data_IF_789287590681
#
_entry.id   IF_789287590681
#
_cell.length_a   1.000
_cell.length_b   1.000
_cell.length_c   1.000
_cell.angle_alpha   90.00
_cell.angle_beta   90.00
_cell.angle_gamma   90.00
#
_symmetry.space_group_name_H-M   'P 1'
#
loop_
_entity.id
_entity.type
_entity.pdbx_description
1 polymer ?
#
# COMPACT_ATOMS: atom_id res chain seq x y z
N UNK A 1 -26.35 43.98 -15.49
CA UNK A 1 -26.95 42.08 -15.18
C UNK A 1 -25.71 41.60 -15.32
N UNK A 2 -24.34 42.39 -14.76
CA UNK A 2 -23.27 41.26 -14.16
C UNK A 2 -23.10 41.60 -12.70
N UNK A 3 -23.57 42.76 -12.56
CA UNK A 3 -23.33 42.97 -10.86
C UNK A 3 -23.88 42.69 -9.90
N UNK A 4 -25.39 41.68 -10.17
CA UNK A 4 -25.90 41.29 -9.39
C UNK A 4 -25.76 39.57 -8.86
N UNK A 5 -24.30 39.22 -9.78
CA UNK A 5 -23.84 38.04 -8.80
C UNK A 5 -23.11 38.34 -7.62
N UNK A 6 -21.87 39.81 -7.82
CA UNK A 6 -20.87 40.07 -6.85
C UNK A 6 -21.50 40.25 -5.50
N UNK A 7 -23.14 40.86 -5.37
CA UNK A 7 -23.55 41.53 -4.51
C UNK A 7 -24.30 39.70 -3.62
N UNK A 8 -24.46 39.27 -4.01
CA UNK A 8 -25.15 37.82 -3.81
C UNK A 8 -23.81 36.93 -3.31
N UNK A 9 -22.16 36.98 -3.37
CA UNK A 9 -21.13 36.63 -3.31
C UNK A 9 -20.90 37.22 -1.64
N UNK A 10 -21.13 38.36 -1.42
CA UNK A 10 -20.50 39.56 -0.46
C UNK A 10 -21.64 39.39 0.46
N UNK A 11 -23.04 38.77 0.56
CA UNK A 11 -24.34 38.43 1.66
C UNK A 11 -23.29 37.15 2.17
N UNK A 12 -23.49 35.96 0.92
CA UNK A 12 -22.88 35.48 1.81
C UNK A 12 -21.36 35.40 2.72
N UNK A 13 -20.51 35.67 2.15
CA UNK A 13 -19.32 35.92 2.69
C UNK A 13 -19.09 36.82 4.46
N UNK A 14 -20.68 37.71 4.46
CA UNK A 14 -20.72 38.68 5.42
C UNK A 14 -21.64 37.83 6.50
N UNK A 15 -22.34 36.28 6.01
CA UNK A 15 -23.04 35.72 6.71
C UNK A 15 -22.32 34.24 7.27
N UNK A 16 -20.91 33.96 7.02
CA UNK A 16 -20.27 32.32 7.28
C UNK A 16 -19.01 33.31 7.69
N UNK A 17 -17.80 34.69 7.31
CA UNK A 17 -16.74 35.11 7.63
C UNK A 17 -16.55 35.72 8.96
N UNK A 18 -17.88 35.96 9.36
CA UNK A 18 -18.09 37.33 10.63
C UNK A 18 -17.73 36.61 12.15
N UNK A 19 -17.56 34.65 12.29
CA UNK A 19 -17.06 34.24 13.03
C UNK A 19 -15.41 34.23 13.78
N UNK A 20 -15.34 35.94 14.23
CA UNK A 20 -13.98 35.18 14.95
C UNK A 20 -12.73 36.79 14.65
N UNK A 21 -13.21 38.02 15.25
CA UNK A 21 -12.31 38.74 15.40
C UNK A 21 -11.97 38.46 17.65
N UNK A 22 -10.36 38.63 17.68
CA UNK A 22 -10.33 39.15 18.57
C UNK A 22 -8.66 39.30 18.39
N UNK A 23 -8.75 40.58 17.92
CA UNK A 23 -7.23 41.63 18.61
C UNK A 23 -6.18 40.68 19.21
N UNK A 24 -4.68 41.40 19.32
CA UNK A 24 -4.31 42.90 18.43
C UNK A 24 -2.56 42.40 19.26
N UNK A 25 -1.33 42.86 18.07
CA UNK A 25 -0.51 43.79 18.50
C UNK A 25 0.62 43.08 19.53
N UNK A 26 2.14 42.80 19.05
CA UNK A 26 3.30 43.41 19.27
C UNK A 26 3.95 43.01 20.81
N UNK A 27 4.74 42.19 21.26
CA UNK A 27 6.13 42.53 22.40
C UNK A 27 6.90 41.42 22.32
N UNK A 28 8.13 41.30 22.32
CA UNK A 28 9.43 40.38 22.71
C UNK A 28 9.38 41.00 24.40
N UNK A 29 9.62 40.10 25.24
CA UNK A 29 11.06 39.86 25.42
C UNK A 29 11.91 38.18 25.59
N UNK A 30 13.03 38.50 25.96
CA UNK A 30 13.75 36.93 26.73
C UNK A 30 13.48 36.90 28.10
N UNK A 31 14.25 35.49 28.23
CA UNK A 31 14.56 34.73 28.96
C UNK A 31 14.13 34.23 30.70
N UNK A 32 14.52 32.90 30.30
CA UNK A 32 14.41 31.87 31.80
C UNK A 32 13.57 31.51 32.55
N UNK A 33 13.10 30.01 32.29
CA UNK A 33 12.81 28.77 33.54
C UNK A 33 11.95 29.18 34.51
N UNK A 34 11.26 28.36 34.58
CA UNK A 34 10.95 27.29 36.09
C UNK A 34 9.86 26.44 35.69
N UNK A 35 9.82 25.06 36.58
CA UNK A 35 9.47 24.05 36.78
C UNK A 35 8.05 24.10 37.29
N UNK A 36 7.19 22.56 37.03
CA UNK A 36 5.87 22.24 37.54
C UNK A 36 4.92 21.63 35.86
N UNK A 37 4.42 20.44 36.28
CA UNK A 37 3.77 19.21 36.31
C UNK A 37 2.61 19.06 35.61
N UNK A 38 1.87 18.06 35.16
CA UNK A 38 1.10 17.58 34.80
C UNK A 38 0.86 16.58 34.15
N UNK A 39 1.46 14.92 34.31
CA UNK A 39 0.82 13.72 33.84
C UNK A 39 -0.34 13.39 34.63
N UNK A 40 -1.39 12.65 34.22
CA UNK A 40 -2.04 11.76 34.61
C UNK A 40 -3.04 11.38 33.73
N UNK A 41 -3.11 10.98 32.44
CA UNK A 41 -4.24 10.56 31.44
C UNK A 41 -3.85 9.47 30.64
N UNK A 42 -2.43 8.81 30.73
CA UNK A 42 -2.22 8.25 29.39
C UNK A 42 -1.36 6.85 30.24
N UNK A 43 -1.15 6.72 31.50
CA UNK A 43 -0.82 5.46 31.84
C UNK A 43 -1.87 4.76 32.62
N UNK A 44 -3.25 4.99 33.18
CA UNK A 44 -4.67 4.14 33.12
C UNK A 44 -4.45 3.15 32.22
N UNK A 45 -4.47 3.69 31.23
CA UNK A 45 -4.42 2.97 29.60
C UNK A 45 -4.14 1.75 29.47
N UNK A 46 -2.73 1.88 29.79
CA UNK A 46 -1.50 0.77 29.76
C UNK A 46 -1.64 -0.72 30.53
N UNK A 47 -2.08 -0.11 31.89
CA UNK A 47 -2.45 -0.77 32.79
C UNK A 47 -3.48 -1.75 32.86
N UNK A 48 -4.76 -1.62 31.67
CA UNK A 48 -5.62 -2.38 31.17
C UNK A 48 -5.07 -3.54 29.84
N UNK A 49 -3.96 -2.94 29.10
CA UNK A 49 -3.61 -3.68 28.24
C UNK A 49 -2.92 -4.77 28.59
N UNK A 50 -2.14 -5.05 29.91
CA UNK A 50 -1.13 -6.30 29.85
C UNK A 50 -1.85 -7.33 30.55
N UNK A 51 -3.53 -7.32 30.99
CA UNK A 51 -4.33 -8.60 31.22
C UNK A 51 -5.10 -9.11 30.10
N UNK A 52 -4.96 -8.39 28.57
CA UNK A 52 -5.35 -9.46 27.80
C UNK A 52 -3.61 -9.62 26.78
N UNK A 53 -3.45 -11.32 28.07
CA UNK A 53 -2.77 -12.45 27.11
C UNK A 53 -2.83 -12.91 25.65
N UNK A 54 -2.16 -11.85 24.77
CA UNK A 54 -2.63 -11.92 23.64
C UNK A 54 -1.23 -12.75 23.34
N UNK A 55 -1.15 -14.37 23.11
CA UNK A 55 0.04 -14.94 22.77
C UNK A 55 0.59 -14.57 21.55
N UNK A 56 2.04 -14.38 21.44
CA UNK A 56 2.32 -14.15 20.08
C UNK A 56 2.08 -14.53 18.92
N UNK A 57 1.64 -14.20 18.36
CA UNK A 57 1.26 -14.73 16.39
C UNK A 57 3.00 -15.05 16.19
N UNK A 58 3.26 -16.40 15.81
CA UNK A 58 4.36 -16.52 15.57
C UNK A 58 5.00 -15.58 13.92
N UNK A 59 5.51 -14.64 14.42
CA UNK A 59 6.31 -13.73 13.45
C UNK A 59 6.81 -14.49 11.95
N UNK A 60 5.87 -14.82 11.31
CA UNK A 60 6.62 -15.37 9.86
C UNK A 60 7.17 -14.45 9.46
N UNK A 61 8.47 -14.20 9.20
CA UNK A 61 9.70 -13.17 8.38
C UNK A 61 8.42 -13.51 6.92
N UNK A 62 7.76 -12.21 6.76
CA UNK A 62 7.17 -12.05 5.73
C UNK A 62 7.92 -11.65 4.65
N UNK A 63 8.38 -12.26 3.51
CA UNK A 63 9.36 -11.92 2.28
C UNK A 63 8.41 -11.25 1.31
N UNK A 64 8.54 -9.86 1.65
CA UNK A 64 7.34 -8.96 0.66
C UNK A 64 8.38 -8.82 -0.42
N UNK A 65 7.92 -9.30 -1.76
CA UNK A 65 9.13 -8.80 -2.71
C UNK A 65 8.77 -7.37 -3.86
N UNK A 66 9.35 -6.65 -3.31
CA UNK A 66 9.45 -5.39 -3.61
C UNK A 66 10.10 -5.30 -4.92
N UNK A 67 9.89 -5.11 -6.34
CA UNK A 67 10.97 -5.03 -7.04
C UNK A 67 11.79 -3.56 -7.26
N UNK A 68 12.68 -3.66 -5.90
CA UNK A 68 13.89 -2.65 -6.32
C UNK A 68 14.79 -3.04 -7.63
N UNK A 69 15.17 -1.82 -8.35
CA UNK A 69 15.88 -1.83 -9.30
C UNK A 69 17.33 -2.34 -9.28
N UNK A 70 17.98 -3.77 -8.66
CA UNK A 70 18.86 -4.48 -9.33
C UNK A 70 19.25 -4.82 -10.46
N UNK A 71 20.63 -3.03 -10.55
CA UNK A 71 21.29 -2.84 -11.37
C UNK A 71 22.69 -3.46 -11.46
N UNK A 72 23.09 -4.07 -12.37
CA UNK A 72 24.24 -4.63 -12.78
C UNK A 72 24.28 -5.69 -14.14
N UNK A 73 24.71 -5.22 -15.00
CA UNK A 73 24.58 -6.18 -16.24
C UNK A 73 23.55 -5.95 -17.64
N UNK A 74 23.31 -4.70 -18.21
CA UNK A 74 23.97 -4.58 -19.72
C UNK A 74 22.68 -5.50 -20.94
N UNK A 75 21.99 -6.38 -20.10
CA UNK A 75 20.74 -6.78 -21.28
C UNK A 75 19.70 -6.59 -20.65
N UNK A 76 18.36 -6.07 -21.41
CA UNK A 76 16.98 -6.01 -20.95
C UNK A 76 16.30 -6.86 -21.12
N UNK A 77 16.19 -8.18 -20.61
CA UNK A 77 15.72 -9.34 -20.95
C UNK A 77 13.96 -9.63 -20.32
N UNK A 78 13.03 -9.53 -21.64
CA UNK A 78 11.59 -9.63 -21.37
C UNK A 78 10.86 -11.59 -21.01
N UNK A 79 10.24 -11.76 -19.85
CA UNK A 79 10.56 -12.94 -19.72
C UNK A 79 9.43 -13.85 -20.93
N UNK A 80 9.44 -14.34 -21.82
CA UNK A 80 9.29 -15.64 -22.98
C UNK A 80 8.66 -17.28 -22.18
N UNK A 81 7.53 -17.65 -21.88
CA UNK A 81 6.80 -16.72 -21.61
C UNK A 81 6.76 -16.19 -19.97
N UNK A 82 5.54 -14.91 -19.66
CA UNK A 82 5.66 -14.71 -18.90
C UNK A 82 4.70 -15.31 -17.47
N UNK A 83 5.06 -15.96 -16.97
CA UNK A 83 4.67 -16.58 -15.88
C UNK A 83 4.32 -16.29 -14.60
N UNK A 84 3.50 -15.98 -13.75
CA UNK A 84 3.23 -16.27 -12.10
C UNK A 84 2.81 -17.57 -11.18
N UNK A 85 3.39 -17.50 -10.82
CA UNK A 85 3.31 -18.80 -9.84
C UNK A 85 3.40 -18.56 -8.26
N UNK A 86 3.21 -19.92 -7.47
CA UNK A 86 3.41 -19.90 -6.17
C UNK A 86 4.89 -19.78 -5.45
N UNK A 87 4.73 -19.19 -3.56
CA UNK A 87 5.95 -19.45 -3.65
C UNK A 87 6.74 -20.36 -3.51
N UNK A 88 6.46 -22.04 -3.75
CA UNK A 88 7.61 -22.83 -4.51
C UNK A 88 8.78 -22.92 -5.33
N UNK A 89 7.70 -21.74 -6.11
CA UNK A 89 8.72 -21.52 -7.86
C UNK A 89 9.63 -20.63 -7.73
N UNK A 90 10.37 -21.00 -8.46
CA UNK A 90 11.45 -20.24 -8.62
C UNK A 90 11.54 -18.80 -9.38
N UNK A 91 11.95 -17.69 -8.82
CA UNK A 91 11.88 -16.25 -9.45
C UNK A 91 12.97 -15.80 -10.34
N UNK A 92 12.60 -15.33 -11.46
CA UNK A 92 13.71 -15.14 -12.21
C UNK A 92 13.22 -14.87 -13.67
N UNK A 93 14.39 -14.72 -14.50
CA UNK A 93 13.39 -14.42 -15.55
C UNK A 93 13.44 -15.96 -16.51
N UNK A 94 12.01 -16.02 -16.76
CA UNK A 94 12.13 -16.96 -17.60
C UNK A 94 12.22 -16.93 -19.35
N UNK A 95 12.54 -18.18 -19.60
CA UNK A 95 12.93 -18.35 -20.67
C UNK A 95 12.51 -19.51 -21.69
N UNK A 96 12.22 -19.78 -22.94
CA UNK A 96 11.51 -20.93 -23.69
C UNK A 96 11.65 -22.12 -23.11
N UNK A 97 13.24 -22.72 -22.31
CA UNK A 97 13.75 -23.93 -22.08
C UNK A 97 13.60 -23.96 -20.62
N UNK A 98 13.38 -22.70 -19.74
CA UNK A 98 12.89 -22.77 -18.40
C UNK A 98 11.83 -21.63 -17.84
N UNK A 99 10.95 -22.23 -17.26
CA UNK A 99 9.86 -21.30 -17.05
C UNK A 99 10.34 -21.23 -15.52
N UNK A 100 9.94 -20.02 -15.86
CA UNK A 100 10.52 -18.88 -13.98
C UNK A 100 8.80 -18.07 -13.62
N UNK A 101 9.18 -18.01 -12.31
CA UNK A 101 7.73 -16.67 -11.97
C UNK A 101 8.63 -15.76 -12.56
N UNK A 102 7.89 -14.47 -12.83
CA UNK A 102 8.82 -13.07 -13.16
C UNK A 102 8.87 -12.07 -11.83
N UNK A 103 9.92 -11.62 -11.75
CA UNK A 103 9.67 -11.07 -10.03
C UNK A 103 9.05 -9.45 -10.70
N UNK A 104 9.14 -8.50 -12.12
CA UNK A 104 8.88 -7.26 -12.41
C UNK A 104 8.08 -7.02 -13.36
N UNK A 105 6.83 -7.52 -12.65
CA UNK A 105 5.70 -7.35 -13.27
C UNK A 105 5.34 -6.35 -13.50
N UNK A 106 4.35 -5.76 -14.65
CA UNK A 106 4.29 -4.11 -14.47
C UNK A 106 2.66 -4.29 -15.02
N UNK A 107 1.45 -3.77 -14.35
CA UNK A 107 -0.11 -3.77 -14.57
C UNK A 107 -0.03 -3.01 -15.98
N UNK A 108 -0.47 -3.08 -17.18
CA UNK A 108 -0.90 -2.21 -18.32
C UNK A 108 -1.95 -1.37 -18.07
N UNK A 109 -2.47 -1.38 -17.24
CA UNK A 109 -4.21 -0.70 -16.94
C UNK A 109 -3.87 0.38 -16.17
N UNK A 110 -3.26 0.29 -14.96
CA UNK A 110 -2.96 1.29 -13.80
C UNK A 110 -1.73 1.84 -14.05
N UNK A 111 -0.62 0.77 -15.07
CA UNK A 111 1.13 1.25 -14.97
C UNK A 111 1.45 1.28 -13.87
N UNK A 112 0.74 0.88 -13.11
CA UNK A 112 2.00 0.19 -11.57
C UNK A 112 2.58 -0.94 -11.00
N UNK A 113 3.59 -1.14 -10.57
CA UNK A 113 4.47 -2.58 -10.54
C UNK A 113 3.06 -3.37 -9.78
N UNK A 114 3.71 -4.52 -10.01
CA UNK A 114 2.80 -5.72 -8.83
C UNK A 114 4.00 -5.92 -8.24
N UNK A 115 3.26 -5.68 -6.31
CA UNK A 115 3.68 -6.40 -5.40
C UNK A 115 3.02 -7.80 -5.48
N UNK A 116 4.26 -8.49 -5.14
CA UNK A 116 4.12 -10.17 -4.26
C UNK A 116 4.56 -10.79 -3.07
N UNK A 117 3.76 -11.12 -2.89
CA UNK A 117 3.85 -11.14 -0.99
C UNK A 117 3.42 -13.36 -0.77
N UNK A 118 4.77 -13.45 -0.01
CA UNK A 118 4.95 -15.15 -0.67
C UNK A 118 3.98 -15.48 0.82
N UNK A 119 4.00 -16.91 0.68
CA UNK A 119 2.48 -17.80 1.45
C UNK A 119 1.38 -17.34 1.79
N UNK A 120 1.12 -16.32 1.25
CA UNK A 120 -0.65 -15.53 1.33
C UNK A 120 -1.11 -15.57 0.45
N UNK A 121 -2.58 -15.31 0.44
CA UNK A 121 -3.60 -15.03 -0.55
C UNK A 121 -4.55 -14.42 -0.37
N UNK A 122 -4.88 -13.36 -1.31
CA UNK A 122 -6.42 -12.59 -1.10
C UNK A 122 -7.35 -12.84 -0.44
N UNK A 123 -8.04 -12.28 0.65
CA UNK A 123 -9.16 -12.63 1.30
C UNK A 123 -10.76 -12.54 0.00
N UNK A 124 -11.56 -13.53 0.11
CA UNK A 124 -12.59 -13.18 -0.64
C UNK A 124 -13.14 -11.94 -0.63
N UNK A 125 -12.88 -11.28 0.69
CA UNK A 125 -13.92 -9.64 0.67
C UNK A 125 -12.78 -8.66 0.97
N UNK A 126 -11.66 -9.04 -0.31
CA UNK A 126 -10.98 -8.15 -1.20
C UNK A 126 -11.65 -7.46 -2.04
N UNK A 127 -11.48 -5.99 -1.94
CA UNK A 127 -12.39 -5.10 -3.23
C UNK A 127 -11.21 -4.42 -3.61
N UNK A 128 -11.75 -3.73 -4.57
CA UNK A 128 -11.15 -3.23 -5.79
C UNK A 128 -10.63 -1.40 -4.98
N UNK A 129 -12.05 -1.09 -4.21
CA UNK A 129 -11.40 -0.14 -3.68
C UNK A 129 -10.37 -0.37 -2.12
N UNK A 130 -10.24 -1.12 -1.83
CA UNK A 130 -9.45 -1.41 -0.97
C UNK A 130 -8.08 -1.36 -1.32
N UNK A 131 -7.71 -2.02 -2.29
CA UNK A 131 -6.01 -2.31 -3.04
C UNK A 131 -5.63 -0.47 -3.81
N UNK A 132 -6.64 -0.07 -4.55
CA UNK A 132 -6.74 1.37 -4.56
C UNK A 132 -6.32 2.33 -3.45
N UNK A 133 -6.88 2.26 -2.89
CA UNK A 133 -6.65 3.22 -1.48
C UNK A 133 -5.35 3.00 -0.56
N UNK A 134 -5.34 1.64 -0.96
CA UNK A 134 -4.06 1.10 -0.14
C UNK A 134 -2.59 0.97 -0.41
N UNK A 135 -2.61 0.90 -2.15
CA UNK A 135 -1.75 0.02 -2.93
C UNK A 135 -0.61 1.65 -2.93
N UNK A 136 0.67 1.41 -2.95
CA UNK A 136 1.75 0.34 -2.52
C UNK A 136 2.14 0.01 -0.94
N UNK A 137 1.02 0.56 -0.15
CA UNK A 137 1.47 0.44 1.64
C UNK A 137 1.10 -1.26 1.60
N UNK A 138 1.80 -1.97 2.08
CA UNK A 138 2.24 -3.55 2.26
C UNK A 138 1.54 -3.71 3.58
N UNK A 139 1.72 -2.84 4.61
CA UNK A 139 1.34 -2.93 6.02
C UNK A 139 -0.21 -2.93 5.84
N UNK A 140 -0.69 -2.19 5.13
CA UNK A 140 -2.04 -2.07 5.21
C UNK A 140 -2.50 -3.22 3.98
N UNK A 141 -2.49 -3.78 2.89
CA UNK A 141 -2.54 -4.81 2.85
C UNK A 141 -2.29 -6.01 3.36
N UNK A 142 -1.91 -6.11 4.50
CA UNK A 142 -1.88 -7.35 5.00
C UNK A 142 -3.01 -7.96 5.67
N UNK A 143 -3.89 -6.61 5.92
CA UNK A 143 -5.17 -6.96 6.85
C UNK A 143 -6.34 -7.70 5.75
N UNK A 144 -6.21 -7.71 4.63
CA UNK A 144 -6.81 -8.61 3.95
C UNK A 144 -6.19 -9.87 3.21
N UNK A 145 -5.08 -10.29 3.90
CA UNK A 145 -4.08 -11.50 3.29
C UNK A 145 -4.27 -12.59 4.34
N UNK A 146 -4.86 -14.07 3.57
CA UNK A 146 -5.06 -15.06 4.17
C UNK A 146 -3.21 -15.65 4.56
N UNK A 147 -2.96 -16.47 4.98
CA UNK A 147 -1.95 -17.06 5.29
C UNK A 147 -2.49 -18.62 4.18
N UNK A 148 -1.65 -18.87 3.10
CA UNK A 148 -1.63 -20.17 2.72
C UNK A 148 -0.39 -20.62 1.70
N UNK A 149 -0.21 -21.35 2.72
CA UNK A 149 1.71 -21.83 2.17
C UNK A 149 1.34 -22.60 1.23
N UNK A 150 2.39 -22.03 -0.02
CA UNK A 150 3.28 -22.47 -1.06
C UNK A 150 2.04 -21.76 -1.69
N UNK A 151 1.34 -20.99 -2.00
CA UNK A 151 0.69 -19.53 -2.29
C UNK A 151 1.21 -18.31 -2.14
N UNK A 152 1.35 -17.88 -3.40
CA UNK A 152 1.46 -16.51 -3.53
C UNK A 152 0.47 -15.26 -4.05
N UNK A 153 0.47 -14.51 -3.24
CA UNK A 153 -0.67 -13.24 -3.37
C UNK A 153 0.04 -12.01 -4.49
N UNK A 154 -0.40 -11.80 -5.92
CA UNK A 154 -0.04 -10.59 -6.72
C UNK A 154 -0.78 -9.58 -6.54
N UNK A 155 -0.73 -8.43 -6.42
CA UNK A 155 -1.35 -7.08 -6.87
C UNK A 155 -1.23 -6.30 -7.44
N UNK A 156 -1.73 -5.31 -8.04
CA UNK A 156 -1.62 -3.99 -8.30
C UNK A 156 -3.05 -3.21 -8.04
N UNK A 157 -2.65 -1.85 -8.10
CA UNK A 157 -3.81 -0.78 -7.99
C UNK A 157 -5.34 -1.36 -8.20
N UNK A 158 -5.55 -1.56 -9.54
CA UNK A 158 -6.65 -2.63 -10.19
C UNK A 158 -7.05 -3.77 -10.03
N UNK A 159 -5.75 -4.50 -9.72
CA UNK A 159 -6.01 -6.08 -9.99
C UNK A 159 -5.26 -7.13 -8.63
N UNK A 160 -5.92 -7.52 -8.83
CA UNK A 160 -5.37 -8.82 -7.55
C UNK A 160 -5.88 -10.54 -7.98
N UNK A 161 -4.68 -10.85 -7.79
CA UNK A 161 -4.92 -12.47 -7.55
C UNK A 161 -3.68 -13.35 -6.86
N UNK A 162 -4.75 -14.56 -6.84
CA UNK A 162 -3.66 -15.38 -5.79
C UNK A 162 -3.52 -16.75 -6.37
N UNK A 163 -2.38 -17.01 -6.42
CA UNK A 163 -1.35 -18.36 -7.48
C UNK A 163 -0.95 -19.12 -6.39
N UNK A 164 -1.05 -20.77 -6.39
CA UNK A 164 -0.14 -21.76 -6.08
C UNK A 164 0.94 -22.01 -7.00
N UNK A 165 0.09 -22.68 -8.26
CA UNK A 165 0.50 -23.07 -9.43
C UNK A 165 1.59 -22.68 -10.48
N UNK A 166 2.77 -22.99 -11.26
CA UNK A 166 2.98 -21.76 -12.32
C UNK A 166 1.57 -21.82 -13.06
N UNK A 167 1.77 -20.77 -13.50
CA UNK A 167 0.60 -20.24 -14.55
C UNK A 167 0.90 -19.26 -15.64
N UNK A 168 0.65 -19.50 -16.83
CA UNK A 168 0.95 -18.30 -17.63
C UNK A 168 0.00 -16.70 -17.85
N UNK A 169 0.88 -16.11 -17.92
CA UNK A 169 -0.60 -14.98 -17.49
C UNK A 169 -1.34 -15.01 -19.10
N UNK A 170 -0.82 -15.09 -20.36
CA UNK A 170 -1.14 -15.39 -21.35
C UNK A 170 -3.05 -16.56 -21.37
N UNK A 171 -3.27 -16.98 -20.66
CA UNK A 171 -3.95 -17.89 -20.48
C UNK A 171 -5.05 -17.09 -19.50
N UNK A 172 -5.00 -16.16 -18.66
CA UNK A 172 -6.03 -15.23 -18.15
C UNK A 172 -6.03 -14.35 -19.36
N UNK A 173 -7.12 -13.66 -19.73
CA UNK A 173 -7.59 -12.94 -20.54
C UNK A 173 -7.83 -11.48 -19.70
N UNK A 174 -8.00 -11.72 -18.36
CA UNK A 174 -8.56 -10.54 -17.25
C UNK A 174 -7.31 -10.05 -17.00
N UNK A 175 -5.94 -11.07 -16.67
CA UNK A 175 -5.14 -9.91 -16.53
C UNK A 175 -4.00 -9.52 -17.21
N UNK A 176 -3.78 -8.09 -17.14
CA UNK A 176 -3.39 -7.08 -18.40
C UNK A 176 -2.00 -7.15 -17.41
N UNK A 177 -1.03 -8.06 -17.16
CA UNK A 177 -0.05 -7.99 -16.71
C UNK A 177 1.22 -7.96 -17.99
N UNK A 178 2.24 -7.35 -17.60
CA UNK A 178 3.22 -7.57 -18.21
C UNK A 178 4.95 -7.66 -17.63
N UNK A 179 5.77 -8.40 -18.21
CA UNK A 179 7.43 -8.55 -17.70
C UNK A 179 7.98 -6.93 -18.01
N UNK A 180 7.91 -5.75 -16.86
CA UNK A 180 8.70 -4.76 -16.66
C UNK A 180 10.10 -4.76 -17.46
N UNK A 181 10.70 -6.07 -17.89
CA UNK A 181 11.78 -6.19 -18.42
C UNK A 181 12.66 -6.53 -17.00
N UNK A 182 13.83 -7.59 -17.22
CA UNK A 182 14.93 -7.71 -16.47
C UNK A 182 16.49 -7.20 -16.36
#
# INVERSE_FOLDING_TARGET
MADDIDDLLAEVESEYLSGGKTTCSKGKPSIKKSKGDHSSRTDELNDLLDDLKIEPIPEIKHKVIISEPLNKSGNYSKCMPTCIGGSNDTIGLSTALEKKCCSRLRCTHCDFNLIMVDDRAWHKSTDYLFLRNNMPDIDKMKTKLVVRKGGRAYACQCQFRSVTDLADIRQDTSLKWVCGKH
#
